data_IF_037412052553
#
_entry.id   IF_037412052553
#
_cell.length_a   1.000
_cell.length_b   1.000
_cell.length_c   1.000
_cell.angle_alpha   90.00
_cell.angle_beta   90.00
_cell.angle_gamma   90.00
#
_symmetry.space_group_name_H-M   'P 1'
#
loop_
_entity.id
_entity.type
_entity.pdbx_description
1 polymer ?
#
# COMPACT_ATOMS: atom_id res chain seq x y z
N UNK A 1 -36.82 -37.17 -19.17
CA UNK A 1 -34.98 -36.20 -20.24
C UNK A 1 -35.01 -34.55 -19.50
N UNK A 2 -35.96 -33.61 -18.99
CA UNK A 2 -35.74 -32.67 -18.43
C UNK A 2 -34.65 -32.64 -17.79
N UNK A 3 -35.13 -33.03 -15.96
CA UNK A 3 -33.98 -33.11 -15.34
C UNK A 3 -32.41 -33.14 -15.23
N UNK A 4 -32.38 -33.81 -16.07
CA UNK A 4 -30.66 -34.22 -17.06
C UNK A 4 -30.24 -32.94 -17.62
N UNK A 5 -31.06 -32.12 -18.11
CA UNK A 5 -30.53 -30.65 -18.98
C UNK A 5 -30.11 -29.97 -17.71
N UNK A 6 -31.49 -29.49 -16.95
CA UNK A 6 -31.57 -28.44 -16.25
C UNK A 6 -30.32 -28.84 -14.95
N UNK A 7 -29.84 -30.07 -14.62
CA UNK A 7 -28.68 -30.22 -14.12
C UNK A 7 -27.62 -29.56 -14.46
N UNK A 8 -27.33 -29.91 -16.03
CA UNK A 8 -26.19 -29.55 -17.38
C UNK A 8 -26.14 -27.84 -16.82
N UNK A 9 -27.14 -27.29 -17.19
CA UNK A 9 -27.27 -25.70 -17.01
C UNK A 9 -26.49 -25.78 -15.75
N UNK A 10 -27.24 -25.68 -14.55
CA UNK A 10 -26.93 -25.65 -13.32
C UNK A 10 -25.35 -25.65 -13.59
N UNK A 11 -25.01 -26.64 -14.08
CA UNK A 11 -22.86 -27.21 -13.74
C UNK A 11 -22.26 -26.50 -14.57
N UNK A 12 -22.62 -25.56 -15.88
CA UNK A 12 -22.43 -24.56 -16.38
C UNK A 12 -22.24 -23.16 -16.27
N UNK A 13 -23.20 -23.25 -15.81
CA UNK A 13 -23.37 -22.04 -14.83
C UNK A 13 -22.43 -21.59 -13.52
N UNK A 14 -22.21 -22.57 -12.90
CA UNK A 14 -21.32 -22.84 -11.26
C UNK A 14 -19.99 -22.78 -11.90
N UNK A 15 -19.82 -23.41 -12.70
CA UNK A 15 -18.56 -23.31 -13.51
C UNK A 15 -17.83 -22.32 -14.06
N UNK A 16 -18.96 -21.69 -14.20
CA UNK A 16 -18.52 -20.26 -15.15
C UNK A 16 -18.58 -19.23 -14.51
N UNK A 17 -19.41 -19.04 -13.28
CA UNK A 17 -19.36 -18.07 -12.12
C UNK A 17 -18.01 -18.50 -11.26
N UNK A 18 -17.24 -19.91 -10.99
CA UNK A 18 -16.29 -20.28 -10.39
C UNK A 18 -14.88 -19.59 -11.05
N UNK A 19 -15.14 -20.04 -12.26
CA UNK A 19 -14.05 -19.09 -13.42
C UNK A 19 -13.58 -17.30 -12.86
N UNK A 20 -14.89 -16.98 -13.12
CA UNK A 20 -14.84 -15.41 -12.95
C UNK A 20 -14.64 -14.95 -11.82
N UNK A 21 -14.92 -15.68 -10.46
CA UNK A 21 -14.16 -15.49 -9.13
C UNK A 21 -12.83 -15.44 -9.23
N UNK A 22 -12.44 -16.31 -10.18
CA UNK A 22 -10.73 -16.65 -9.90
C UNK A 22 -9.95 -15.38 -10.74
N UNK A 23 -10.62 -15.09 -12.08
CA UNK A 23 -10.34 -13.98 -12.79
C UNK A 23 -10.13 -12.86 -11.73
N UNK A 24 -11.32 -12.69 -10.57
CA UNK A 24 -11.55 -11.32 -9.93
C UNK A 24 -10.27 -11.48 -8.98
N UNK A 25 -9.84 -12.51 -8.85
CA UNK A 25 -8.50 -12.07 -7.74
C UNK A 25 -6.61 -11.45 -7.90
N UNK A 26 -7.26 -10.02 -7.59
CA UNK A 26 -5.95 -9.19 -7.85
C UNK A 26 -4.70 -9.44 -7.03
N UNK A 27 -3.88 -9.76 -6.80
CA UNK A 27 -3.07 -9.60 -5.88
C UNK A 27 -3.33 -8.62 -5.20
N UNK A 28 -3.33 -8.66 -3.65
CA UNK A 28 -3.06 -7.46 -3.03
C UNK A 28 -1.53 -6.95 -2.45
N UNK A 29 -1.01 -7.07 -3.82
CA UNK A 29 0.56 -6.33 -4.27
C UNK A 29 0.69 -5.25 -2.67
N UNK A 30 1.72 -5.72 -1.65
CA UNK A 30 2.24 -4.62 -0.92
C UNK A 30 3.25 -3.75 -1.63
N UNK A 31 2.75 -2.48 -1.31
CA UNK A 31 3.42 -1.48 -1.75
C UNK A 31 5.20 -1.86 -1.61
N UNK A 32 5.43 -2.90 -1.93
CA UNK A 32 7.27 -3.36 -1.40
C UNK A 32 8.22 -2.17 -1.66
N UNK A 33 8.04 -1.77 -2.64
CA UNK A 33 8.91 -0.48 -3.46
C UNK A 33 9.39 0.28 -2.13
N UNK A 34 8.25 1.14 -1.84
CA UNK A 34 8.30 1.86 -0.75
C UNK A 34 9.13 2.04 0.52
N UNK A 35 8.76 0.67 1.12
CA UNK A 35 9.08 0.32 2.49
C UNK A 35 10.78 0.31 1.88
N UNK A 36 10.90 -0.52 0.72
CA UNK A 36 12.66 -0.56 0.53
C UNK A 36 13.31 0.29 0.20
N UNK A 37 12.74 1.14 -0.04
CA UNK A 37 13.20 2.66 -0.34
C UNK A 37 13.36 3.38 0.81
N UNK A 38 12.58 3.31 1.38
CA UNK A 38 12.87 3.78 3.44
C UNK A 38 13.78 3.14 3.62
N UNK A 39 13.63 1.77 3.85
CA UNK A 39 14.50 0.98 4.29
C UNK A 39 16.02 1.76 4.06
N UNK A 40 16.26 1.81 2.66
CA UNK A 40 17.96 1.94 2.23
C UNK A 40 17.56 3.40 2.94
N UNK A 41 17.21 4.24 2.65
CA UNK A 41 17.35 5.24 3.27
C UNK A 41 17.93 5.76 4.98
N UNK A 42 16.89 5.18 5.65
CA UNK A 42 16.72 5.02 6.79
C UNK A 42 16.83 4.08 7.62
N UNK A 43 17.32 2.96 7.56
CA UNK A 43 17.70 1.44 8.64
C UNK A 43 18.84 2.02 9.39
N UNK A 44 19.54 2.89 9.37
CA UNK A 44 20.87 3.26 10.09
C UNK A 44 20.48 4.07 11.39
N UNK A 45 19.04 4.66 10.96
CA UNK A 45 18.59 5.76 11.77
C UNK A 45 17.37 5.38 12.74
N UNK A 46 16.80 4.05 12.10
CA UNK A 46 15.72 3.52 13.13
C UNK A 46 15.95 3.26 14.47
N UNK A 47 14.99 3.28 15.24
CA UNK A 47 15.11 3.05 16.98
C UNK A 47 15.23 0.97 16.19
N UNK A 48 16.42 0.82 17.09
CA UNK A 48 16.51 -1.34 17.15
C UNK A 48 15.72 -1.72 17.48
N UNK A 49 14.77 -1.35 18.12
CA UNK A 49 12.90 -1.32 18.50
C UNK A 49 12.20 -1.70 17.64
N UNK A 50 12.08 -0.68 16.89
CA UNK A 50 11.09 -0.48 16.07
C UNK A 50 10.82 -1.13 14.18
N UNK A 51 10.43 -2.33 14.24
CA UNK A 51 10.07 -2.35 12.78
C UNK A 51 9.56 -1.00 11.92
N UNK A 52 10.09 -0.68 10.33
CA UNK A 52 9.06 0.24 9.92
C UNK A 52 8.45 -0.47 9.55
N UNK A 53 6.85 -0.32 9.82
CA UNK A 53 5.78 -0.42 8.95
C UNK A 53 4.73 0.28 7.83
N UNK A 54 4.07 -0.44 7.34
CA UNK A 54 3.03 0.58 6.78
C UNK A 54 2.37 1.54 7.68
N UNK A 55 2.41 1.82 8.65
CA UNK A 55 1.72 2.56 9.76
C UNK A 55 2.58 3.67 9.88
N UNK A 56 3.59 3.68 9.76
CA UNK A 56 4.80 4.82 9.73
C UNK A 56 4.20 5.92 8.96
N UNK A 57 3.10 5.86 7.77
CA UNK A 57 2.74 6.87 6.76
C UNK A 57 1.53 6.56 6.57
N UNK A 58 0.94 5.51 6.78
CA UNK A 58 -0.48 5.41 6.73
C UNK A 58 -1.25 4.81 8.21
N UNK A 59 -1.63 6.08 9.33
CA UNK A 59 -1.61 5.78 10.75
C UNK A 59 -3.15 5.31 10.82
N UNK A 60 -3.98 5.19 9.93
CA UNK A 60 -5.45 5.06 10.17
C UNK A 60 -5.56 3.65 9.73
N UNK A 61 -6.79 3.23 9.49
CA UNK A 61 -7.51 1.70 9.28
C UNK A 61 -7.26 0.88 7.88
N UNK A 62 -7.22 2.91 6.86
CA UNK A 62 -7.05 2.33 5.46
C UNK A 62 -6.00 3.07 4.97
N UNK A 63 -5.43 2.03 3.74
CA UNK A 63 -4.31 2.33 3.05
C UNK A 63 -4.52 4.43 2.47
N UNK A 64 -5.66 4.52 2.26
CA UNK A 64 -5.93 6.00 2.42
C UNK A 64 -5.41 7.05 2.95
N UNK A 65 -5.50 6.46 3.98
CA UNK A 65 -5.27 7.57 5.35
C UNK A 65 -3.61 7.94 4.94
N UNK A 66 -3.15 9.03 4.99
CA UNK A 66 -1.70 9.57 4.68
C UNK A 66 -1.19 10.62 5.69
N UNK A 67 -0.33 10.09 6.67
CA UNK A 67 0.15 11.27 7.31
C UNK A 67 0.77 12.28 6.49
N UNK A 68 1.50 13.84 6.81
CA UNK A 68 1.69 14.91 6.16
C UNK A 68 2.89 14.22 5.71
N UNK A 69 3.81 13.29 5.69
CA UNK A 69 4.73 13.02 5.69
C UNK A 69 4.43 11.92 4.31
N UNK A 70 3.19 11.28 4.73
CA UNK A 70 2.92 10.25 3.38
C UNK A 70 2.19 10.90 2.26
N UNK A 71 1.86 12.06 2.25
CA UNK A 71 1.20 12.93 1.87
C UNK A 71 2.09 13.63 1.05
N UNK A 72 3.07 14.29 1.52
CA UNK A 72 4.22 14.72 0.60
C UNK A 72 4.81 14.03 0.07
N UNK A 73 5.17 12.88 0.24
CA UNK A 73 5.48 11.40 -0.95
C UNK A 73 4.99 11.49 -2.00
N UNK A 74 2.96 11.17 -1.89
CA UNK A 74 2.34 11.02 -2.87
C UNK A 74 2.45 12.22 -3.69
N UNK A 75 1.99 13.56 -3.56
CA UNK A 75 2.61 14.94 -3.90
C UNK A 75 3.89 14.96 -5.13
N UNK A 76 4.77 14.50 -4.03
CA UNK A 76 6.22 14.71 -5.19
C UNK A 76 6.24 13.53 -6.20
N UNK A 77 5.70 12.84 -5.67
CA UNK A 77 5.75 11.43 -7.03
C UNK A 77 4.65 11.40 -8.07
N UNK A 78 3.59 12.48 -7.81
CA UNK A 78 2.64 12.71 -8.54
C UNK A 78 1.81 11.96 -9.37
N UNK A 79 1.91 10.29 -8.88
CA UNK A 79 1.45 9.23 -9.04
C UNK A 79 0.95 8.12 -8.27
N UNK A 80 -0.27 7.09 -8.72
CA UNK A 80 0.01 6.12 -7.37
C UNK A 80 0.47 5.25 -8.21
N UNK A 81 0.85 4.25 -6.98
CA UNK A 81 1.40 3.00 -7.48
C UNK A 81 3.17 3.31 -8.31
N UNK A 82 4.01 3.98 -7.75
CA UNK A 82 5.06 3.94 -8.55
C UNK A 82 5.80 2.71 -8.26
N UNK A 83 6.47 2.40 -8.88
CA UNK A 83 7.50 0.96 -8.62
C UNK A 83 8.77 1.53 -9.40
N UNK A 84 8.89 2.23 -9.41
CA UNK A 84 10.36 2.65 -9.62
C UNK A 84 11.34 2.93 -8.88
N UNK A 85 12.64 2.42 -8.11
CA UNK A 85 12.79 2.63 -6.68
C UNK A 85 14.10 3.97 -7.23
N UNK A 86 14.70 4.56 -8.22
CA UNK A 86 15.09 6.00 -8.35
C UNK A 86 14.32 6.57 -8.00
N UNK A 87 13.01 6.60 -8.69
CA UNK A 87 12.13 7.60 -8.43
C UNK A 87 11.33 7.62 -6.97
N UNK A 88 11.18 6.67 -6.39
CA UNK A 88 11.17 6.80 -4.78
C UNK A 88 12.42 7.37 -3.84
N UNK A 89 13.40 6.84 -4.23
CA UNK A 89 14.17 7.00 -3.64
C UNK A 89 14.62 8.88 -3.66
N UNK A 90 14.86 9.04 -4.66
CA UNK A 90 14.59 11.03 -5.48
C UNK A 90 13.46 11.66 -4.57
N UNK A 91 12.28 10.90 -4.21
CA UNK A 91 11.18 11.76 -3.79
C UNK A 91 11.53 11.61 -2.05
N UNK A 92 11.44 10.61 -1.65
CA UNK A 92 12.04 10.50 -0.27
C UNK A 92 13.07 11.17 0.56
N UNK A 93 14.13 11.22 -0.55
CA UNK A 93 15.10 12.11 -0.20
C UNK A 93 14.79 13.80 -0.31
N UNK A 94 13.84 14.16 -1.35
CA UNK A 94 13.53 15.60 -1.76
C UNK A 94 12.85 15.92 -0.90
N UNK A 95 11.78 15.05 -0.22
CA UNK A 95 10.76 15.57 1.25
C UNK A 95 11.32 15.33 2.54
N UNK A 96 12.29 14.32 2.62
CA UNK A 96 13.41 14.75 4.21
C UNK A 96 14.38 15.91 4.12
N UNK A 97 14.86 16.97 2.89
CA UNK A 97 15.80 18.06 3.38
C UNK A 97 14.91 19.07 3.72
N UNK A 98 13.87 19.61 4.06
CA UNK A 98 13.10 20.59 4.83
C UNK A 98 13.12 20.19 5.98
N UNK A 99 13.52 21.06 7.27
CA UNK A 99 13.50 21.06 8.65
C UNK A 99 11.89 20.87 9.06
N UNK A 100 11.59 19.61 9.23
CA UNK A 100 10.27 19.72 9.84
C UNK A 100 10.20 20.49 11.41
N UNK A 101 8.85 21.52 11.44
CA UNK A 101 9.02 22.01 12.42
C UNK A 101 7.77 20.77 13.57
N UNK A 102 8.82 20.82 13.73
CA UNK A 102 8.34 19.58 15.30
C UNK A 102 6.89 19.82 16.04
N UNK A 103 6.23 21.41 15.72
CA UNK A 103 5.25 21.56 16.73
C UNK A 103 3.29 21.02 15.86
N UNK A 104 4.22 20.58 14.76
CA UNK A 104 2.83 20.58 13.75
C UNK A 104 2.61 18.56 13.60
N UNK A 105 3.62 17.54 13.99
CA UNK A 105 3.12 16.33 14.67
C UNK A 105 2.17 16.34 15.16
N UNK A 106 0.91 15.74 14.86
CA UNK A 106 -0.08 15.16 16.05
C UNK A 106 0.71 14.22 16.83
N UNK A 107 0.41 14.68 17.97
CA UNK A 107 0.42 13.51 19.07
C UNK A 107 -0.45 12.34 19.29
N UNK A 108 0.13 10.97 19.09
CA UNK A 108 -0.69 9.81 18.68
C UNK A 108 -1.71 9.98 19.83
N UNK A 109 -3.21 10.09 19.51
CA UNK A 109 -3.76 9.63 20.53
C UNK A 109 -4.07 8.06 20.37
N UNK A 110 -3.62 7.56 21.60
CA UNK A 110 -3.36 6.18 22.32
C UNK A 110 -2.85 5.15 21.56
N UNK A 111 -1.18 5.04 22.26
CA UNK A 111 -0.77 3.45 22.50
C UNK A 111 -1.13 2.87 23.62
#
# INVERSE_FOLDING_TARGET
MQTRRILRSLWLVASLVAVFVLVSARPSDARMPYKKGFDILYKENLPKTGAVTCAVCHPGETKRELNRYGKALAEELGEKDVRDMERILAALKAIGKPKSNSDEWPSNPKR
#
